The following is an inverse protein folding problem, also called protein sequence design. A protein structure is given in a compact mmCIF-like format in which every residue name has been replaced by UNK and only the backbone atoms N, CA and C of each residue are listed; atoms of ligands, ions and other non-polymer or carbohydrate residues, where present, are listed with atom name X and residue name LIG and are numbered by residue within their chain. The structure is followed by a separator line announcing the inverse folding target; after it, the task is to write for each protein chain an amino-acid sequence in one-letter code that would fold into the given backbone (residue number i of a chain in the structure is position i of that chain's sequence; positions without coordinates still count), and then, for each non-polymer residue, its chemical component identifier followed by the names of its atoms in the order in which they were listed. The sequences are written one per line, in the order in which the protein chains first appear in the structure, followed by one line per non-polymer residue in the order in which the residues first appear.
data_IF_480595046970
#
_entry.id   IF_480595046970
#
_cell.length_a   1.000
_cell.length_b   1.000
_cell.length_c   1.000
_cell.angle_alpha   90.00
_cell.angle_beta   90.00
_cell.angle_gamma   90.00
#
_symmetry.space_group_name_H-M   'P 1'
#
loop_
_entity.id
_entity.type
_entity.pdbx_description
1 polymer ?
#
# COMPACT_ATOMS: atom_id res chain seq x y z
N UNK A 1 28.74 -37.79 56.64
CA UNK A 1 29.20 -37.39 55.71
C UNK A 1 27.81 -37.14 54.91
N UNK A 2 27.15 -35.70 55.25
CA UNK A 2 26.81 -35.35 54.24
C UNK A 2 26.46 -35.01 52.38
N UNK A 3 26.10 -35.61 52.01
CA UNK A 3 25.90 -35.70 50.18
C UNK A 3 25.15 -34.23 50.39
N UNK A 4 25.48 -33.37 49.69
CA UNK A 4 24.27 -31.95 49.27
C UNK A 4 24.60 -32.36 48.11
N UNK A 5 22.94 -32.96 47.49
CA UNK A 5 22.73 -32.81 46.01
C UNK A 5 22.30 -31.36 45.76
N UNK A 6 23.07 -30.55 45.13
CA UNK A 6 22.91 -29.72 44.30
C UNK A 6 21.53 -29.80 43.62
N UNK A 7 20.49 -29.45 43.77
CA UNK A 7 19.41 -29.27 42.79
C UNK A 7 19.39 -28.53 40.95
N UNK A 8 20.17 -28.43 39.98
CA UNK A 8 20.17 -28.16 39.20
C UNK A 8 18.88 -27.27 39.32
N UNK A 9 17.77 -26.24 39.20
CA UNK A 9 16.94 -25.80 38.83
C UNK A 9 17.38 -25.39 37.02
N UNK A 10 16.80 -26.34 36.19
CA UNK A 10 16.79 -26.37 35.16
C UNK A 10 15.74 -25.12 34.93
N UNK A 11 16.34 -23.91 34.25
CA UNK A 11 15.23 -22.96 33.55
C UNK A 11 14.90 -23.26 32.42
N UNK A 12 13.56 -23.89 31.95
CA UNK A 12 13.39 -24.38 30.81
C UNK A 12 13.03 -23.08 30.24
N UNK A 13 13.46 -22.02 29.55
CA UNK A 13 12.96 -21.01 28.99
C UNK A 13 11.76 -21.13 27.67
N UNK A 14 10.64 -20.33 27.92
CA UNK A 14 9.81 -21.00 27.05
C UNK A 14 10.30 -19.82 25.50
N UNK A 15 10.55 -21.06 24.82
CA UNK A 15 10.76 -20.78 23.56
C UNK A 15 9.18 -19.83 22.94
N UNK A 16 9.59 -18.26 22.69
CA UNK A 16 8.69 -17.87 22.28
C UNK A 16 8.38 -18.05 20.78
N UNK A 17 7.83 -19.17 20.30
CA UNK A 17 7.50 -18.88 18.79
C UNK A 17 6.97 -17.99 18.36
N UNK A 18 7.57 -16.86 17.70
CA UNK A 18 7.08 -15.48 17.00
C UNK A 18 5.75 -16.24 15.86
N UNK A 19 4.88 -16.29 16.58
CA UNK A 19 3.70 -16.48 15.36
C UNK A 19 4.20 -15.45 13.70
N UNK A 20 4.93 -15.40 13.77
CA UNK A 20 4.89 -14.67 12.51
C UNK A 20 3.44 -14.77 11.41
N UNK A 21 2.60 -13.48 11.65
CA UNK A 21 1.49 -13.35 10.88
C UNK A 21 1.36 -13.03 9.58
N UNK A 22 0.80 -14.53 8.95
CA UNK A 22 0.96 -14.53 7.22
C UNK A 22 -0.26 -13.65 7.38
N UNK A 23 -0.19 -12.50 6.52
CA UNK A 23 -1.14 -11.59 6.16
C UNK A 23 -1.30 -11.87 5.20
N UNK A 24 -2.45 -12.99 5.07
CA UNK A 24 -3.43 -13.05 3.17
C UNK A 24 -4.10 -12.63 2.77
N UNK A 25 -4.04 -11.77 1.36
CA UNK A 25 -4.38 -10.63 0.97
C UNK A 25 -5.02 -11.23 -0.15
N UNK A 26 -6.30 -11.14 -0.35
CA UNK A 26 -7.13 -11.61 -1.06
C UNK A 26 -6.32 -11.18 -2.40
N UNK A 27 -5.84 -10.16 -2.93
CA UNK A 27 -4.97 -9.96 -4.17
C UNK A 27 -3.59 -9.95 -3.62
N UNK A 28 -2.84 -9.75 -4.54
CA UNK A 28 -1.72 -9.63 -4.70
C UNK A 28 -0.49 -8.74 -4.09
N UNK A 29 -1.56 -7.55 -3.41
CA UNK A 29 -1.09 -6.37 -2.30
C UNK A 29 -1.97 -6.06 -1.51
N UNK A 30 -1.23 -5.51 -0.21
CA UNK A 30 -2.08 -5.29 1.03
C UNK A 30 -3.19 -3.96 0.90
N UNK A 31 -4.34 -4.54 1.29
CA UNK A 31 -5.23 -3.50 0.81
C UNK A 31 -5.45 -2.11 1.55
N UNK A 32 -5.84 -1.22 1.46
CA UNK A 32 -5.95 0.22 1.85
C UNK A 32 -7.43 0.28 2.12
N UNK A 33 -7.87 1.08 2.81
CA UNK A 33 -9.44 1.86 2.95
C UNK A 33 -9.51 2.57 2.38
N UNK A 34 -10.83 3.26 1.68
CA UNK A 34 -10.74 4.47 1.83
C UNK A 34 -10.35 6.13 2.82
N UNK A 35 -11.23 5.81 4.02
CA UNK A 35 -10.96 6.41 4.93
C UNK A 35 -9.49 6.55 5.67
N UNK A 36 -8.40 5.00 5.10
CA UNK A 36 -7.45 5.05 5.28
C UNK A 36 -6.49 6.27 4.41
N UNK A 37 -6.83 6.04 3.27
CA UNK A 37 -6.19 6.54 2.24
C UNK A 37 -6.58 8.34 2.58
N UNK A 38 -7.69 8.49 2.71
CA UNK A 38 -7.86 9.94 3.38
C UNK A 38 -7.41 10.75 3.91
N UNK A 39 -6.99 9.82 5.46
CA UNK A 39 -5.99 10.10 5.93
C UNK A 39 -4.43 10.40 5.65
N UNK A 40 -4.05 9.11 4.98
CA UNK A 40 -2.56 9.51 4.71
C UNK A 40 -2.79 10.85 3.38
N UNK A 41 -3.40 11.05 2.53
CA UNK A 41 -3.53 12.08 2.27
C UNK A 41 -3.49 13.31 2.55
N UNK A 42 -4.31 13.64 3.78
CA UNK A 42 -4.53 14.64 4.31
C UNK A 42 -3.29 15.34 5.20
N UNK A 43 -2.40 13.90 5.35
CA UNK A 43 -1.20 13.97 5.85
C UNK A 43 -0.02 14.31 5.20
N UNK A 44 -0.31 14.46 4.00
CA UNK A 44 0.60 14.17 2.67
C UNK A 44 1.75 13.22 3.11
N UNK A 45 1.55 12.08 3.44
CA UNK A 45 2.05 10.45 4.02
C UNK A 45 1.85 9.32 2.85
N UNK A 46 1.60 9.64 1.55
CA UNK A 46 1.17 8.89 0.34
C UNK A 46 1.50 9.37 -0.42
N UNK A 47 1.81 8.64 -1.89
CA UNK A 47 2.15 8.89 -3.08
C UNK A 47 1.18 7.57 -4.07
N UNK A 48 0.05 8.35 -5.15
CA UNK A 48 -0.92 8.10 -5.19
C UNK A 48 -0.96 7.47 -6.48
N UNK A 49 -1.14 6.72 -7.00
CA UNK A 49 -0.98 6.16 -9.06
C UNK A 49 -1.57 5.90 -9.47
N UNK A 50 -2.83 6.65 -10.16
CA UNK A 50 -4.14 6.42 -10.98
C UNK A 50 -3.46 5.28 -12.29
N UNK A 51 -4.29 4.30 -12.27
CA UNK A 51 -4.04 3.31 -13.40
C UNK A 51 -5.30 3.14 -14.21
N UNK A 52 -6.23 3.95 -14.35
CA UNK A 52 -7.47 4.64 -14.92
C UNK A 52 -7.00 4.73 -16.64
N UNK A 53 -6.11 5.15 -16.67
CA UNK A 53 -5.55 6.04 -17.81
C UNK A 53 -5.55 7.56 -18.07
N UNK A 54 -5.10 7.99 -19.11
CA UNK A 54 -4.76 9.46 -18.85
C UNK A 54 -6.01 10.25 -19.32
N UNK A 55 -6.65 9.54 -20.31
CA UNK A 55 -8.21 10.29 -20.19
C UNK A 55 -8.96 10.51 -18.99
N UNK A 56 -9.25 9.45 -18.48
CA UNK A 56 -10.08 9.29 -17.28
C UNK A 56 -9.60 9.81 -15.82
N UNK A 57 -8.26 10.23 -16.39
CA UNK A 57 -7.57 10.60 -15.24
C UNK A 57 -7.71 12.27 -15.07
N UNK A 58 -7.68 12.50 -15.90
CA UNK A 58 -7.81 14.09 -16.57
C UNK A 58 -9.50 14.59 -16.32
N UNK A 59 -10.00 13.70 -16.79
CA UNK A 59 -11.68 13.56 -16.17
C UNK A 59 -11.95 13.58 -14.82
N UNK A 60 -11.32 13.15 -14.08
CA UNK A 60 -11.58 13.05 -12.51
C UNK A 60 -10.73 11.75 -11.70
N UNK A 61 -9.63 12.71 -10.68
CA UNK A 61 -9.12 11.53 -10.00
C UNK A 61 -8.99 11.67 -8.64
N UNK A 62 -8.63 10.67 -7.96
CA UNK A 62 -8.54 11.48 -6.11
C UNK A 62 -6.86 12.26 -6.21
N UNK A 63 -7.74 13.23 -5.40
CA UNK A 63 -6.81 14.21 -5.05
C UNK A 63 -5.22 13.90 -4.66
N UNK A 64 -4.67 14.48 -5.43
CA UNK A 64 -2.50 13.98 -5.76
C UNK A 64 -2.32 12.83 -6.37
N UNK A 65 -3.20 12.42 -6.87
CA UNK A 65 -3.12 10.84 -7.51
C UNK A 65 -2.27 11.54 -8.72
N UNK A 66 -0.77 11.02 -9.03
CA UNK A 66 -0.46 10.44 -10.02
C UNK A 66 -1.22 9.48 -11.64
N UNK A 67 -1.32 10.45 -12.96
CA UNK A 67 -1.37 9.75 -14.04
C UNK A 67 -0.45 8.50 -14.25
N UNK A 68 -0.30 7.29 -13.60
CA UNK A 68 0.59 6.48 -13.71
C UNK A 68 0.56 6.24 -15.51
N UNK A 69 -0.04 5.84 -16.66
CA UNK A 69 -0.23 5.78 -18.03
C UNK A 69 0.75 7.03 -18.11
N UNK A 70 0.47 8.41 -18.07
CA UNK A 70 1.33 9.67 -18.47
C UNK A 70 2.53 9.73 -18.30
N UNK A 71 3.07 8.86 -16.56
CA UNK A 71 4.33 9.25 -16.12
C UNK A 71 5.20 8.28 -16.26
N UNK A 72 4.80 7.11 -16.62
CA UNK A 72 5.47 5.74 -16.54
C UNK A 72 6.96 6.10 -16.85
N UNK A 73 7.69 6.50 -18.01
CA UNK A 73 9.13 7.06 -18.05
C UNK A 73 9.53 8.02 -16.94
N UNK A 74 8.75 8.42 -16.50
CA UNK A 74 9.35 9.17 -14.99
C UNK A 74 8.96 9.10 -13.76
N UNK A 75 8.57 7.62 -13.80
CA UNK A 75 8.05 7.30 -12.47
C UNK A 75 9.11 7.84 -10.97
N UNK A 76 10.12 7.22 -12.04
CA UNK A 76 11.22 6.88 -10.93
C UNK A 76 11.92 8.72 -10.06
N UNK A 77 11.27 9.31 -10.97
CA UNK A 77 11.55 10.86 -10.73
C UNK A 77 10.31 11.36 -9.58
N UNK A 78 9.30 10.91 -9.63
CA UNK A 78 7.99 11.46 -9.39
C UNK A 78 7.70 10.98 -7.80
N UNK A 79 8.47 9.48 -7.41
CA UNK A 79 8.29 8.87 -6.35
C UNK A 79 9.35 9.40 -5.25
N UNK A 80 8.77 9.14 -4.13
CA UNK A 80 9.63 9.82 -3.20
C UNK A 80 11.29 8.99 -2.38
N UNK A 81 12.11 9.48 -2.26
CA UNK A 81 13.54 8.88 -2.42
C UNK A 81 13.54 7.45 -1.14
N UNK A 82 12.83 8.11 -0.09
CA UNK A 82 12.07 7.25 0.90
C UNK A 82 11.74 5.73 0.19
N UNK A 83 12.33 4.45 0.22
CA UNK A 83 12.06 3.50 -0.21
C UNK A 83 10.81 2.62 0.70
N UNK A 84 10.18 3.10 1.68
CA UNK A 84 9.86 2.34 2.59
C UNK A 84 8.36 3.55 2.75
N UNK A 85 8.12 4.46 2.15
CA UNK A 85 7.20 5.11 1.49
C UNK A 85 6.12 4.71 0.79
N UNK A 86 4.63 5.29 1.95
CA UNK A 86 3.84 4.51 1.09
C UNK A 86 3.48 4.75 -0.25
N UNK A 87 3.05 3.51 -1.03
CA UNK A 87 2.63 4.51 -2.42
C UNK A 87 1.33 3.41 -2.63
N UNK A 88 0.25 4.08 -3.00
CA UNK A 88 -1.02 3.18 -3.13
C UNK A 88 -1.24 3.49 -4.62
N UNK A 89 -1.69 2.41 -5.50
CA UNK A 89 -2.30 2.09 -6.46
C UNK A 89 -4.05 1.79 -6.75
N UNK A 90 -4.49 2.55 -7.50
CA UNK A 90 -5.72 2.39 -8.02
C UNK A 90 -6.28 2.54 -9.46
N UNK A 91 -7.78 1.61 -9.63
CA UNK A 91 -8.35 2.02 -10.86
C UNK A 91 -9.33 2.08 -10.71
N UNK A 92 -10.43 1.48 -11.08
CA UNK A 92 -12.08 2.31 -11.15
C UNK A 92 -12.93 0.81 -10.52
N UNK A 93 -12.54 0.07 -9.83
CA UNK A 93 -13.18 -0.93 -8.54
C UNK A 93 -12.38 -2.07 -8.35
N UNK A 94 -13.11 -2.82 -7.61
CA UNK A 94 -12.59 -4.26 -6.86
C UNK A 94 -12.30 -4.84 -8.11
N UNK A 95 -13.01 -5.11 -9.11
CA UNK A 95 -12.76 -6.27 -10.61
C UNK A 95 -11.48 -5.32 -11.15
N UNK A 96 -11.43 -4.44 -11.37
CA UNK A 96 -9.99 -3.43 -12.13
C UNK A 96 -8.86 -4.07 -11.88
N UNK A 97 -7.90 -4.65 -12.67
CA UNK A 97 -6.99 -5.21 -12.60
C UNK A 97 -5.71 -4.37 -12.82
N UNK A 98 -5.85 -3.34 -13.57
CA UNK A 98 -4.81 -2.24 -14.35
C UNK A 98 -4.25 -1.95 -13.00
N UNK A 99 -4.39 -1.56 -11.72
CA UNK A 99 -3.42 -1.15 -10.88
C UNK A 99 -2.54 -1.90 -10.67
N UNK A 100 -2.54 -3.03 -10.91
CA UNK A 100 -1.15 -4.41 -10.81
C UNK A 100 0.29 -3.57 -11.72
N UNK A 101 -0.15 -2.90 -13.04
CA UNK A 101 1.07 -2.66 -13.52
C UNK A 101 1.31 -1.59 -12.83
N UNK A 102 0.88 -0.40 -12.18
CA UNK A 102 1.21 0.18 -11.73
C UNK A 102 2.12 0.11 -10.22
N UNK A 103 1.34 -0.98 -9.48
CA UNK A 103 2.11 -1.28 -8.42
C UNK A 103 3.38 -2.28 -8.52
N UNK A 104 3.57 -2.97 -9.56
CA UNK A 104 4.83 -3.40 -9.87
C UNK A 104 5.72 -2.59 -10.20
N UNK A 105 5.40 -1.84 -10.93
CA UNK A 105 6.40 -0.76 -11.81
C UNK A 105 6.96 0.02 -10.52
N UNK A 106 6.64 0.52 -9.43
CA UNK A 106 6.53 0.81 -7.99
C UNK A 106 6.92 -0.09 -7.02
N UNK A 107 7.08 -1.63 -7.12
CA UNK A 107 7.96 -2.23 -6.74
C UNK A 107 9.16 -2.59 -7.29
N UNK A 108 9.19 -2.36 -8.37
CA UNK A 108 10.95 -2.81 -9.44
C UNK A 108 11.41 -1.47 -8.84
N UNK A 109 10.89 -0.27 -8.65
CA UNK A 109 11.64 0.32 -7.94
C UNK A 109 11.94 0.53 -6.55
N UNK A 110 12.14 -0.46 -6.17
CA UNK A 110 12.48 -0.60 -4.90
C UNK A 110 11.77 -0.33 -3.96
N UNK A 111 10.24 0.09 -4.26
CA UNK A 111 9.60 0.40 -2.97
C UNK A 111 9.06 -0.84 -2.50
N UNK A 112 8.84 -0.81 -0.87
CA UNK A 112 8.50 -1.82 0.28
C UNK A 112 7.13 -1.27 0.58
N UNK A 113 6.28 -0.56 0.44
CA UNK A 113 5.29 -0.52 0.89
C UNK A 113 4.20 0.21 0.07
N UNK A 114 3.53 -0.81 -0.87
CA UNK A 114 3.05 -0.73 -2.08
C UNK A 114 1.99 -1.46 -1.28
N UNK A 115 0.47 -0.58 -1.92
CA UNK A 115 -0.63 -1.13 -1.16
C UNK A 115 -1.88 -0.76 -2.33
N UNK A 116 -2.97 -1.16 -2.58
CA UNK A 116 -4.31 -1.53 -3.15
C UNK A 116 -5.19 -1.01 -2.83
N UNK A 117 -5.67 0.38 -3.26
CA UNK A 117 -7.42 1.02 -2.86
C UNK A 117 -8.28 -0.07 -3.78
N UNK A 118 -8.53 -1.15 -2.67
CA UNK A 118 -9.55 -2.10 -3.69
C UNK A 118 -11.01 -1.24 -4.25
N UNK A 119 -11.39 -0.82 -3.29
CA UNK A 119 -12.56 0.12 -3.81
C UNK A 119 -12.49 0.92 -4.86
N UNK A 120 -11.20 1.41 -5.24
CA UNK A 120 -11.15 2.15 -6.47
C UNK A 120 -11.37 3.64 -6.66
N UNK A 121 -11.47 3.97 -7.84
CA UNK A 121 -12.39 5.11 -7.90
C UNK A 121 -13.62 5.26 -7.68
N UNK A 122 -14.21 4.45 -7.97
CA UNK A 122 -15.84 4.00 -7.55
C UNK A 122 -16.34 3.97 -6.39
N UNK A 123 -15.53 3.46 -5.08
CA UNK A 123 -15.73 3.30 -3.80
C UNK A 123 -15.51 4.70 -3.31
N UNK A 124 -14.10 5.97 -3.49
CA UNK A 124 -13.62 6.54 -3.61
C UNK A 124 -15.17 8.01 -3.69
N UNK A 125 -15.68 7.81 -5.15
CA UNK A 125 -16.78 8.63 -5.12
C UNK A 125 -17.72 8.08 -4.27
N UNK A 126 -18.48 7.12 -4.15
CA UNK A 126 -19.88 6.65 -3.60
C UNK A 126 -19.49 6.88 -2.14
N UNK A 127 -18.04 6.95 -1.38
CA UNK A 127 -17.83 7.52 0.03
C UNK A 127 -18.16 9.21 0.06
N UNK A 128 -18.56 9.76 -1.20
CA UNK A 128 -18.72 11.56 -1.13
C UNK A 128 -17.47 11.99 -1.30
N UNK A 129 -16.48 11.36 -1.31
CA UNK A 129 -15.31 12.61 -1.31
C UNK A 129 -14.99 13.42 -2.17
N UNK A 130 -14.17 14.14 -2.15
CA UNK A 130 -13.88 15.16 -3.03
C UNK A 130 -12.74 14.67 -4.02
N UNK A 131 -13.12 15.11 -5.43
CA UNK A 131 -12.00 14.89 -6.55
C UNK A 131 -11.43 16.05 -7.54
N UNK A 132 -10.56 15.55 -7.58
CA UNK A 132 -9.56 17.13 -8.36
C UNK A 132 -9.72 16.27 -10.05
N UNK A 133 -9.76 17.07 -10.94
CA UNK A 133 -9.52 17.24 -12.31
C UNK A 133 -8.71 17.94 -13.44
N UNK A 134 -8.26 17.94 -14.38
CA UNK A 134 -7.56 18.46 -15.31
C UNK A 134 -6.08 17.73 -14.85
N UNK A 135 -5.21 18.78 -15.61
CA UNK A 135 -3.51 18.43 -15.73
C UNK A 135 -2.79 19.05 -14.57
#
# INVERSE_FOLDING_TARGET
MSIVIKTMKRFILPAIAALLAVNVYAGQYPEITVPELKAAISAKQVVLLDANGTDKWAKGHIPSAIDFTGAKDKLANLLPKDKGALVVAYCGGPRCRAYEGAAKAAEKLGYTNVKHLTAGISGWQAAGEKMDSGN
#
